data_IF_608023379151
#
_entry.id   IF_608023379151
#
_cell.length_a   1.000
_cell.length_b   1.000
_cell.length_c   1.000
_cell.angle_alpha   90.00
_cell.angle_beta   90.00
_cell.angle_gamma   90.00
#
_symmetry.space_group_name_H-M   'P 1'
#
loop_
_entity.id
_entity.type
_entity.pdbx_description
1 polymer ?
#
# COMPACT_ATOMS: atom_id res chain seq x y z
N UNK A 1 -11.44 28.75 -4.49
CA UNK A 1 -10.79 29.28 -3.31
C UNK A 1 -12.11 27.79 -2.62
N UNK A 2 -10.97 26.42 -2.38
CA UNK A 2 -11.43 25.70 -1.64
C UNK A 2 -10.70 26.16 -0.21
N UNK A 3 -11.61 25.63 1.27
CA UNK A 3 -10.92 26.51 2.24
C UNK A 3 -11.16 25.15 2.90
N UNK A 4 -9.95 25.02 3.29
CA UNK A 4 -9.59 23.98 4.02
C UNK A 4 -10.24 23.88 5.14
N UNK A 5 -10.68 22.79 5.64
CA UNK A 5 -11.11 22.55 7.27
C UNK A 5 -10.82 23.20 8.11
N UNK A 6 -11.28 23.61 9.16
CA UNK A 6 -10.90 24.40 9.49
C UNK A 6 -10.27 23.57 10.70
N UNK A 7 -9.19 24.45 11.54
CA UNK A 7 -8.49 23.19 12.31
C UNK A 7 -9.86 22.50 13.64
N UNK A 8 -10.84 23.63 13.99
CA UNK A 8 -11.55 22.89 15.01
C UNK A 8 -12.26 21.67 14.35
N UNK A 9 -12.28 21.78 13.22
CA UNK A 9 -13.50 20.27 12.63
C UNK A 9 -12.60 19.45 12.32
N UNK A 10 -11.17 19.52 12.41
CA UNK A 10 -9.97 18.20 12.54
C UNK A 10 -10.02 17.94 13.86
N UNK A 11 -10.36 18.56 15.42
CA UNK A 11 -10.40 18.45 16.68
C UNK A 11 -11.49 17.44 16.73
N UNK A 12 -12.61 17.10 16.06
CA UNK A 12 -13.83 16.07 16.20
C UNK A 12 -14.06 15.12 16.22
N UNK A 13 -13.44 14.33 17.11
CA UNK A 13 -13.48 13.12 17.83
C UNK A 13 -14.61 12.09 17.05
N UNK A 14 -15.58 12.69 17.03
CA UNK A 14 -16.85 11.11 16.13
C UNK A 14 -16.35 11.01 14.94
N UNK A 15 -15.32 11.41 14.10
CA UNK A 15 -14.70 10.90 12.57
C UNK A 15 -14.18 10.24 13.27
N UNK A 16 -14.17 8.93 12.42
CA UNK A 16 -12.82 7.65 12.50
C UNK A 16 -12.14 8.06 11.21
N UNK A 17 -13.03 8.64 10.24
CA UNK A 17 -12.14 7.98 8.38
C UNK A 17 -12.64 10.08 8.12
N UNK A 18 -10.99 10.13 7.19
CA UNK A 18 -11.28 11.13 6.16
C UNK A 18 -11.22 10.98 4.98
N UNK A 19 -11.59 11.56 3.63
CA UNK A 19 -10.84 11.37 2.45
C UNK A 19 -10.24 12.93 2.22
N UNK A 20 -9.31 12.86 1.69
CA UNK A 20 -8.29 14.07 0.80
C UNK A 20 -8.85 13.57 -0.87
N UNK A 21 -9.65 14.93 -1.26
CA UNK A 21 -9.67 14.59 -2.96
C UNK A 21 -8.17 15.67 -3.27
N UNK A 22 -7.96 15.52 -4.33
CA UNK A 22 -6.90 15.91 -4.81
C UNK A 22 -6.08 16.24 -6.58
N UNK A 23 -5.90 16.93 -6.65
CA UNK A 23 -5.48 17.08 -8.09
C UNK A 23 -4.10 17.89 -7.83
N UNK A 24 -2.89 17.36 -8.97
CA UNK A 24 -1.57 18.04 -8.95
C UNK A 24 -1.39 17.97 -10.41
N UNK A 25 -1.32 18.56 -11.19
CA UNK A 25 -0.92 18.97 -12.49
C UNK A 25 0.06 17.76 -12.84
N UNK A 26 -0.39 17.24 -13.91
CA UNK A 26 1.23 16.26 -14.53
C UNK A 26 2.13 16.66 -14.97
N UNK A 27 2.92 17.93 -15.27
CA UNK A 27 3.81 18.67 -15.14
C UNK A 27 4.76 18.43 -13.90
N UNK A 28 3.91 18.38 -12.95
CA UNK A 28 4.47 18.25 -11.40
C UNK A 28 4.30 16.99 -10.71
N UNK A 29 4.48 15.73 -11.95
CA UNK A 29 4.33 14.28 -10.98
C UNK A 29 4.80 14.33 -10.32
N UNK A 30 6.37 14.91 -9.70
CA UNK A 30 7.24 14.44 -8.93
C UNK A 30 6.43 14.96 -7.37
N UNK A 31 5.75 16.22 -7.45
CA UNK A 31 4.94 16.77 -6.33
C UNK A 31 3.30 15.31 -6.12
N UNK A 32 3.02 15.07 -6.96
CA UNK A 32 2.14 13.84 -6.65
C UNK A 32 2.68 12.73 -5.88
N UNK A 33 3.85 12.34 -6.34
CA UNK A 33 4.38 11.36 -5.86
C UNK A 33 5.33 11.34 -4.61
N UNK A 34 5.57 12.87 -4.47
CA UNK A 34 5.85 13.51 -2.93
C UNK A 34 4.48 13.16 -1.89
N UNK A 35 3.70 13.97 -1.97
CA UNK A 35 2.37 13.82 -1.58
C UNK A 35 2.44 12.43 -1.08
N UNK A 36 2.03 11.21 -2.32
CA UNK A 36 1.60 9.51 -2.08
C UNK A 36 2.92 8.97 -1.15
N UNK A 37 3.96 9.41 -1.20
CA UNK A 37 5.00 8.57 -0.40
C UNK A 37 4.72 9.04 1.30
N UNK A 38 4.52 10.37 1.26
CA UNK A 38 3.90 11.18 2.48
C UNK A 38 3.02 10.48 3.40
N UNK A 39 2.33 10.08 2.75
CA UNK A 39 0.74 9.86 2.87
C UNK A 39 0.54 8.18 3.25
N UNK A 40 1.15 7.40 2.41
CA UNK A 40 1.61 5.65 2.27
C UNK A 40 1.30 5.34 3.56
N UNK A 41 2.36 5.58 4.61
CA UNK A 41 2.13 5.07 6.05
C UNK A 41 0.70 4.68 6.57
N UNK A 42 -0.19 5.57 6.32
CA UNK A 42 -1.39 5.58 6.94
C UNK A 42 -2.69 5.67 5.97
N UNK A 43 -2.19 5.98 5.05
CA UNK A 43 -3.25 6.34 3.84
C UNK A 43 -3.49 5.06 2.76
N UNK A 44 -5.11 5.10 2.10
CA UNK A 44 -5.09 3.66 1.10
C UNK A 44 -5.75 4.78 0.13
N UNK A 45 -5.52 4.18 -1.60
CA UNK A 45 -6.27 5.35 -2.37
C UNK A 45 -7.28 4.22 -3.28
N UNK A 46 -8.34 4.45 -3.12
CA UNK A 46 -9.38 4.56 -3.24
C UNK A 46 -9.31 4.39 -5.13
N UNK A 47 -8.75 5.71 -5.32
CA UNK A 47 -8.14 5.63 -7.22
C UNK A 47 -7.15 7.24 -7.29
N UNK A 48 -6.41 7.41 -8.54
CA UNK A 48 -5.95 8.30 -8.36
C UNK A 48 -5.51 9.79 -7.84
N UNK A 49 -6.77 9.90 -7.44
CA UNK A 49 -6.88 11.68 -7.15
C UNK A 49 -7.69 10.91 -5.74
N UNK A 50 -7.93 10.42 -5.05
CA UNK A 50 -8.34 10.22 -3.61
C UNK A 50 -7.81 9.14 -2.73
N UNK A 51 -7.68 9.62 -1.64
CA UNK A 51 -7.15 9.04 -0.74
C UNK A 51 -8.22 8.73 0.39
N UNK A 52 -7.72 7.91 0.89
CA UNK A 52 -8.80 7.73 2.65
C UNK A 52 -7.53 7.56 3.55
N UNK A 53 -8.18 7.98 4.67
CA UNK A 53 -7.51 8.07 6.10
C UNK A 53 -7.91 7.74 7.46
N UNK A 54 -7.39 7.21 8.54
CA UNK A 54 -8.00 7.27 9.53
C UNK A 54 -8.08 9.02 10.50
N UNK A 55 -9.06 9.80 10.92
CA UNK A 55 -9.33 10.95 10.78
C UNK A 55 -8.01 11.73 11.86
N UNK A 56 -7.87 10.28 12.88
CA UNK A 56 -6.84 11.20 13.56
C UNK A 56 -5.54 11.60 12.90
N UNK A 57 -4.95 11.26 12.02
CA UNK A 57 -3.74 12.06 11.09
C UNK A 57 -4.15 13.02 9.90
N UNK A 58 -5.59 13.99 10.33
CA UNK A 58 -5.73 14.93 9.01
C UNK A 58 -4.93 15.92 9.26
N UNK A 59 -4.39 16.26 10.41
CA UNK A 59 -3.30 17.29 10.45
C UNK A 59 -2.08 17.00 10.15
N UNK A 60 -1.67 15.90 9.91
CA UNK A 60 -0.44 15.59 9.37
C UNK A 60 -0.48 15.52 7.72
N UNK A 61 -2.13 15.25 7.19
CA UNK A 61 -2.59 15.11 5.46
C UNK A 61 -2.56 16.36 5.30
N UNK A 62 -2.98 17.44 6.50
CA UNK A 62 -3.37 19.19 6.10
C UNK A 62 -1.97 19.61 6.09
N UNK A 63 -0.77 18.67 6.64
CA UNK A 63 0.89 19.28 6.47
C UNK A 63 1.52 18.96 5.30
N UNK A 64 1.06 17.56 4.82
CA UNK A 64 1.65 16.97 3.60
C UNK A 64 1.05 18.18 2.39
N UNK A 65 -0.27 18.37 2.29
CA UNK A 65 -1.31 19.17 1.50
C UNK A 65 -0.59 20.69 0.88
N UNK A 66 0.16 21.01 2.03
CA UNK A 66 0.21 22.52 2.47
C UNK A 66 1.75 22.41 1.84
N UNK A 67 2.29 22.04 1.94
CA UNK A 67 4.02 21.57 1.73
C UNK A 67 3.80 21.53 0.15
N UNK A 68 3.11 20.57 -0.70
CA UNK A 68 3.04 19.93 -1.84
C UNK A 68 2.10 21.72 -2.78
N UNK A 69 1.70 21.83 -1.54
CA UNK A 69 0.98 23.32 -2.60
C UNK A 69 1.69 24.90 -2.69
N UNK A 70 2.36 24.89 -1.64
CA UNK A 70 3.90 26.11 -1.41
C UNK A 70 4.82 25.21 -3.05
N UNK A 71 5.37 24.44 -3.07
CA UNK A 71 6.00 23.79 -3.84
C UNK A 71 5.48 24.09 -5.72
N UNK A 72 4.19 23.52 -5.50
CA UNK A 72 3.63 23.72 -6.80
C UNK A 72 3.07 25.45 -7.40
N UNK A 73 3.03 25.92 -6.36
CA UNK A 73 2.65 27.67 -6.90
C UNK A 73 1.14 27.75 -7.32
N UNK A 74 0.25 27.16 -6.06
CA UNK A 74 -1.00 27.13 -5.94
C UNK A 74 -1.81 26.49 -7.39
N UNK A 75 -1.28 25.84 -7.83
CA UNK A 75 -1.67 24.82 -9.26
C UNK A 75 -2.70 23.37 -8.62
N UNK A 76 -1.38 23.02 -7.50
CA UNK A 76 -2.40 21.99 -6.79
C UNK A 76 -3.46 22.25 -6.37
N UNK A 77 -4.96 22.08 -6.49
CA UNK A 77 -6.32 21.44 -5.39
C UNK A 77 -6.40 20.45 -4.28
N UNK A 78 -6.61 20.58 -3.25
CA UNK A 78 -7.24 19.62 -2.26
C UNK A 78 -8.13 20.29 -1.74
N UNK A 79 -9.07 18.94 -1.71
CA UNK A 79 -10.18 18.79 -0.53
C UNK A 79 -10.00 17.67 0.42
N UNK A 80 -10.23 18.38 2.07
CA UNK A 80 -10.29 17.03 2.46
C UNK A 80 -11.97 17.15 3.19
N UNK A 81 -12.27 16.26 3.54
CA UNK A 81 -13.64 15.53 4.21
C UNK A 81 -13.76 14.34 4.97
N UNK A 82 -14.17 14.83 6.26
CA UNK A 82 -14.16 13.73 6.88
C UNK A 82 -15.18 12.97 6.54
N UNK A 83 -15.62 11.52 6.47
CA UNK A 83 -16.53 10.51 6.75
C UNK A 83 -17.28 10.55 7.79
N UNK A 84 -18.56 11.15 7.24
CA UNK A 84 -19.81 11.36 8.05
C UNK A 84 -21.23 9.87 7.45
N UNK A 85 -21.82 9.81 8.39
CA UNK A 85 -23.16 9.09 7.97
C UNK A 85 -23.58 9.23 6.66
N UNK A 86 -23.57 10.56 6.70
CA UNK A 86 -24.38 10.78 5.19
C UNK A 86 -23.39 10.21 3.71
N UNK A 87 -22.36 10.40 4.02
CA UNK A 87 -21.25 10.34 2.63
C UNK A 87 -20.84 8.51 2.68
N UNK A 88 -21.15 7.96 4.15
CA UNK A 88 -20.83 6.73 4.33
C UNK A 88 -21.26 5.45 3.04
N UNK A 89 -22.27 5.62 2.50
CA UNK A 89 -22.92 4.77 2.07
C UNK A 89 -22.56 4.86 0.37
N UNK A 90 -21.34 5.92 0.09
CA UNK A 90 -21.17 6.34 -1.19
C UNK A 90 -19.40 5.68 -1.32
N UNK A 91 -18.99 6.20 -0.17
CA UNK A 91 -17.62 6.43 -0.07
C UNK A 91 -17.05 4.54 0.09
N UNK A 92 -17.59 4.41 1.33
CA UNK A 92 -16.98 2.84 1.40
C UNK A 92 -17.11 1.80 0.56
N UNK A 93 -18.47 1.77 -0.16
CA UNK A 93 -17.80 0.63 -1.53
C UNK A 93 -16.49 1.23 -1.75
N UNK A 94 -15.85 2.01 -2.36
CA UNK A 94 -15.14 2.44 -3.14
C UNK A 94 -13.77 2.21 -1.99
N UNK A 95 -13.87 2.19 -1.04
CA UNK A 95 -12.60 1.71 -0.62
C UNK A 95 -12.36 0.44 -0.56
N UNK A 96 -13.82 -0.56 -0.15
CA UNK A 96 -14.22 -2.12 -0.35
C UNK A 96 -13.32 -2.35 -1.48
N UNK A 97 -13.72 -2.19 -2.91
CA UNK A 97 -13.54 -2.25 -4.00
C UNK A 97 -11.64 -1.82 -4.21
N UNK A 98 -11.67 -1.05 -3.97
CA UNK A 98 -9.83 -0.97 -3.66
C UNK A 98 -8.96 -1.62 -3.05
N UNK A 99 -9.67 -1.96 -2.06
CA UNK A 99 -8.71 -2.67 -0.72
C UNK A 99 -9.11 -4.51 -1.06
N UNK A 100 -9.87 -4.96 -1.98
CA UNK A 100 -10.31 -5.75 -2.72
C UNK A 100 -9.10 -6.09 -4.10
N UNK A 101 -9.26 -5.29 -4.66
CA UNK A 101 -8.09 -5.33 -6.06
C UNK A 101 -6.69 -4.86 -5.23
N UNK A 102 -6.57 -4.49 -4.39
CA UNK A 102 -5.31 -4.58 -3.81
C UNK A 102 -4.79 -5.86 -3.68
N UNK A 103 -5.26 -5.94 -2.83
CA UNK A 103 -5.03 -7.36 -1.97
C UNK A 103 -4.73 -8.99 -3.44
N UNK A 104 -5.65 -8.54 -3.96
CA UNK A 104 -5.40 -9.63 -5.65
C UNK A 104 -4.19 -8.88 -6.34
N UNK A 105 -3.94 -7.54 -6.37
CA UNK A 105 -2.60 -7.42 -7.03
C UNK A 105 -1.56 -7.77 -6.40
N UNK A 106 -1.62 -7.83 -4.82
CA UNK A 106 -0.57 -8.21 -3.95
C UNK A 106 -0.20 -9.65 -4.35
N UNK A 107 -1.15 -10.28 -4.38
CA UNK A 107 -1.17 -11.73 -3.91
C UNK A 107 -0.94 -12.39 -5.93
N UNK A 108 -1.12 -11.75 -6.99
CA UNK A 108 -0.80 -12.14 -8.20
C UNK A 108 0.73 -11.34 -8.79
N UNK A 109 1.32 -10.17 -7.81
CA UNK A 109 2.81 -9.82 -8.06
C UNK A 109 3.08 -10.87 -7.46
N UNK A 110 2.84 -11.46 -5.52
CA UNK A 110 3.99 -12.25 -5.27
C UNK A 110 4.33 -13.69 -6.24
N UNK A 111 2.87 -14.04 -6.71
CA UNK A 111 3.76 -15.37 -7.75
C UNK A 111 4.31 -14.94 -8.98
N UNK A 112 3.79 -13.69 -9.54
CA UNK A 112 4.82 -13.36 -10.54
C UNK A 112 6.24 -13.26 -10.61
N UNK A 113 6.18 -12.52 -8.88
CA UNK A 113 7.97 -12.58 -9.01
C UNK A 113 8.35 -13.25 -8.47
N UNK A 114 7.94 -14.58 -8.01
CA UNK A 114 7.84 -15.83 -7.46
C UNK A 114 8.72 -16.16 -8.51
N UNK A 115 8.14 -16.87 -10.03
CA UNK A 115 8.34 -17.09 -10.85
C UNK A 115 9.30 -16.75 -11.60
N UNK A 116 9.56 -15.30 -11.37
CA UNK A 116 10.49 -14.90 -12.06
C UNK A 116 12.19 -15.02 -12.16
N UNK A 117 12.04 -15.56 -10.46
CA UNK A 117 13.30 -15.72 -10.06
C UNK A 117 14.58 -16.41 -10.74
N UNK A 118 14.34 -17.88 -11.29
CA UNK A 118 14.89 -18.36 -11.79
C UNK A 118 15.26 -17.89 -13.15
N UNK A 119 14.66 -17.05 -13.73
CA UNK A 119 15.09 -16.46 -14.91
C UNK A 119 16.26 -15.12 -14.60
N UNK A 120 15.42 -14.46 -13.38
CA UNK A 120 16.58 -13.42 -12.66
C UNK A 120 18.41 -13.76 -12.00
N UNK A 121 17.91 -15.06 -11.94
CA UNK A 121 19.38 -16.05 -11.59
C UNK A 121 20.07 -16.11 -12.92
N UNK A 122 19.60 -16.86 -13.37
CA UNK A 122 20.51 -17.00 -15.21
C UNK A 122 20.85 -15.64 -15.60
N UNK A 123 20.03 -14.59 -15.70
CA UNK A 123 20.35 -13.72 -16.43
C UNK A 123 21.76 -12.68 -15.86
N UNK A 124 22.03 -12.83 -14.45
CA UNK A 124 22.63 -12.42 -13.10
C UNK A 124 24.17 -13.27 -12.98
N UNK A 125 24.10 -14.34 -13.40
CA UNK A 125 25.61 -15.71 -13.86
C UNK A 125 25.40 -14.73 -15.14
N UNK A 126 25.03 -15.05 -16.13
CA UNK A 126 25.19 -14.81 -17.33
C UNK A 126 25.92 -13.21 -17.81
N UNK A 127 25.33 -12.14 -17.25
CA UNK A 127 26.32 -10.69 -16.73
C UNK A 127 27.36 -11.20 -15.60
N UNK A 128 27.59 -12.20 -15.74
CA UNK A 128 28.99 -12.11 -14.22
C UNK A 128 29.15 -11.75 -13.03
N UNK A 129 27.37 -11.00 -12.65
CA UNK A 129 27.30 -10.93 -11.31
C UNK A 129 26.71 -11.63 -9.93
N UNK A 130 26.76 -13.38 -10.39
CA UNK A 130 26.45 -13.55 -9.96
C UNK A 130 27.60 -15.69 -10.06
N UNK A 131 28.04 -16.07 -9.15
CA UNK A 131 28.73 -17.02 -9.50
C UNK A 131 28.18 -18.03 -9.78
N UNK A 132 27.90 -19.49 -10.19
CA UNK A 132 27.02 -20.55 -10.72
C UNK A 132 26.77 -21.46 -9.85
N UNK A 133 27.70 -21.49 -8.29
CA UNK A 133 27.59 -21.96 -7.41
C UNK A 133 26.40 -21.57 -6.33
N UNK A 134 26.62 -20.49 -6.25
CA UNK A 134 26.07 -19.15 -5.15
C UNK A 134 24.37 -19.18 -5.89
N UNK A 135 24.15 -19.84 -6.67
CA UNK A 135 22.70 -19.68 -8.05
C UNK A 135 21.24 -19.71 -7.23
N UNK A 136 21.23 -21.14 -6.49
CA UNK A 136 20.04 -21.81 -5.16
C UNK A 136 20.36 -20.76 -4.43
N UNK A 137 21.04 -19.97 -2.98
CA UNK A 137 21.16 -19.33 -2.44
C UNK A 137 20.87 -18.22 -2.77
N UNK A 138 21.21 -17.55 -3.76
CA UNK A 138 20.61 -16.33 -4.14
C UNK A 138 19.17 -16.21 -4.46
N UNK A 139 18.73 -17.31 -5.10
CA UNK A 139 17.37 -17.76 -5.84
C UNK A 139 16.45 -17.37 -4.07
N UNK A 140 16.67 -18.36 -3.12
CA UNK A 140 16.30 -18.80 -2.41
C UNK A 140 16.15 -17.15 -1.07
N UNK A 141 17.24 -16.19 -1.12
CA UNK A 141 17.28 -14.92 -0.53
C UNK A 141 16.54 -14.20 -0.99
N UNK A 142 16.09 -14.23 -2.56
CA UNK A 142 15.27 -13.30 -3.59
C UNK A 142 13.45 -13.67 -3.29
N UNK A 143 13.29 -15.43 -2.94
CA UNK A 143 12.24 -15.53 -3.00
C UNK A 143 11.84 -15.31 -1.38
N UNK A 144 12.68 -15.07 -0.15
CA UNK A 144 12.35 -14.89 1.18
C UNK A 144 11.97 -12.88 0.91
N UNK A 145 12.60 -12.39 0.30
CA UNK A 145 12.55 -10.99 0.33
C UNK A 145 11.34 -10.34 -0.46
N UNK A 146 11.17 -10.89 -1.31
CA UNK A 146 9.47 -10.70 -1.89
C UNK A 146 8.71 -11.50 -1.14
N UNK A 147 8.45 -12.67 -0.35
CA UNK A 147 7.63 -12.90 0.61
C UNK A 147 7.78 -11.88 1.72
N UNK A 148 8.73 -11.47 2.20
CA UNK A 148 9.11 -10.48 3.53
C UNK A 148 7.83 -9.31 3.38
N UNK A 149 8.62 -8.57 1.83
CA UNK A 149 7.71 -7.00 0.93
C UNK A 149 6.20 -7.56 0.93
N UNK A 150 6.05 -8.38 0.54
CA UNK A 150 4.72 -8.85 0.34
C UNK A 150 3.78 -8.84 2.04
N UNK A 151 4.28 -9.78 2.48
CA UNK A 151 3.60 -9.89 3.95
C UNK A 151 3.26 -8.63 4.40
N UNK A 152 4.49 -8.06 4.67
CA UNK A 152 4.45 -6.69 5.35
C UNK A 152 3.18 -5.18 4.93
N UNK A 153 3.15 -5.56 3.23
CA UNK A 153 1.83 -4.91 2.46
C UNK A 153 0.62 -5.45 3.06
N UNK A 154 0.22 -6.91 3.10
CA UNK A 154 -0.64 -7.55 3.49
C UNK A 154 -0.64 -6.85 5.13
N UNK A 155 -0.14 -6.72 5.72
CA UNK A 155 -0.48 -6.46 7.15
C UNK A 155 -0.88 -4.68 7.13
N UNK A 156 -0.09 -4.13 6.36
CA UNK A 156 -0.29 -2.53 5.89
C UNK A 156 -1.64 -2.45 5.86
N UNK A 157 -2.51 -2.98 4.52
CA UNK A 157 -3.29 -3.13 4.16
C UNK A 157 -5.01 -3.42 5.27
N UNK A 158 -4.65 -4.73 6.01
CA UNK A 158 -4.96 -4.95 7.65
C UNK A 158 -5.54 -3.66 8.66
N UNK A 159 -3.89 -3.42 8.87
CA UNK A 159 -4.11 -2.15 10.08
C UNK A 159 -4.94 -1.23 9.07
N UNK A 160 -4.87 -0.62 7.65
CA UNK A 160 -5.76 0.48 7.20
C UNK A 160 -7.68 -0.15 7.59
N UNK A 161 -8.01 -1.68 7.20
CA UNK A 161 -9.03 -1.79 7.66
C UNK A 161 -9.20 -1.69 8.96
N UNK A 162 -8.92 -1.74 9.92
CA UNK A 162 -8.74 -1.51 11.28
C UNK A 162 -9.23 -0.31 11.84
N UNK A 163 -8.10 0.58 11.10
CA UNK A 163 -8.17 1.96 11.37
C UNK A 163 -9.54 2.66 10.80
N UNK A 164 -10.12 2.26 9.67
CA UNK A 164 -11.17 2.90 8.99
C UNK A 164 -12.31 2.20 9.65
N UNK A 165 -12.29 1.46 10.44
CA UNK A 165 -13.31 0.46 11.16
C UNK A 165 -13.73 -0.44 10.05
N UNK A 166 -13.25 -1.05 9.06
CA UNK A 166 -13.67 -1.76 7.68
C UNK A 166 -13.35 -3.02 7.65
N UNK A 167 -12.73 -3.91 8.82
CA UNK A 167 -11.78 -4.49 9.28
C UNK A 167 -13.00 -6.04 8.77
N UNK A 168 -14.27 -5.94 9.03
CA UNK A 168 -15.15 -7.10 8.46
C UNK A 168 -15.05 -6.98 7.10
N UNK A 169 -15.02 -6.14 6.60
CA UNK A 169 -15.14 -6.04 4.89
C UNK A 169 -13.60 -6.48 4.25
N UNK A 170 -12.78 -6.50 4.57
CA UNK A 170 -11.81 -6.84 4.56
C UNK A 170 -11.57 -8.04 4.97
N UNK A 171 -11.98 -8.65 6.08
CA UNK A 171 -11.72 -9.95 6.40
C UNK A 171 -11.35 -11.49 5.10
N UNK A 172 -12.39 -11.35 4.67
CA UNK A 172 -12.27 -12.61 3.44
C UNK A 172 -11.14 -12.23 2.60
N UNK A 173 -10.89 -11.13 2.18
CA UNK A 173 -9.30 -10.89 1.49
C UNK A 173 -8.36 -11.42 1.80
N UNK A 174 -8.16 -10.91 3.27
CA UNK A 174 -7.25 -10.50 4.15
C UNK A 174 -6.57 -12.43 4.30
N UNK A 175 -7.92 -13.04 4.64
CA UNK A 175 -7.73 -14.10 4.85
C UNK A 175 -7.10 -15.04 3.85
N UNK A 176 -7.65 -14.95 2.67
CA UNK A 176 -6.93 -15.36 1.38
C UNK A 176 -5.88 -14.76 1.37
N UNK A 177 -5.26 -13.92 1.39
CA UNK A 177 -3.61 -13.13 0.78
C UNK A 177 -2.91 -14.26 2.01
N UNK A 178 -3.40 -14.12 3.40
CA UNK A 178 -2.62 -14.93 4.60
C UNK A 178 -2.32 -16.75 4.01
N UNK A 179 -3.18 -16.68 3.60
CA UNK A 179 -3.15 -18.34 3.10
C UNK A 179 -2.45 -18.77 1.86
N UNK A 180 -2.08 -17.62 0.97
CA UNK A 180 -1.40 -17.66 -0.18
C UNK A 180 0.31 -17.34 0.29
N UNK A 181 0.43 -16.48 1.40
CA UNK A 181 1.46 -16.09 2.38
C UNK A 181 2.07 -17.59 2.98
N UNK A 182 1.25 -18.36 3.63
CA UNK A 182 1.53 -19.38 4.40
C UNK A 182 1.78 -20.53 3.20
N UNK A 183 1.49 -20.81 2.26
CA UNK A 183 1.90 -21.41 1.61
C UNK A 183 3.32 -21.36 0.95
N UNK A 184 3.55 -19.81 0.79
CA UNK A 184 4.59 -19.70 0.40
C UNK A 184 5.82 -19.88 1.55
N UNK A 185 5.40 -19.74 2.49
CA UNK A 185 6.35 -19.47 4.02
C UNK A 185 6.65 -21.30 4.02
N UNK A 186 6.13 -22.25 4.09
CA UNK A 186 5.94 -23.26 3.58
C UNK A 186 7.03 -23.79 2.71
N UNK A 187 6.69 -23.19 1.59
CA UNK A 187 7.99 -23.93 0.42
C UNK A 187 8.98 -23.40 0.55
N UNK A 188 9.46 -22.25 1.28
CA UNK A 188 10.43 -21.44 1.57
C UNK A 188 11.35 -22.26 2.75
N UNK A 189 10.32 -22.80 3.40
CA UNK A 189 11.09 -23.66 4.72
C UNK A 189 12.00 -24.96 4.13
N UNK A 190 10.70 -25.71 3.60
CA UNK A 190 10.75 -26.78 2.53
C UNK A 190 12.25 -26.90 1.91
N UNK A 191 12.71 -25.56 0.81
CA UNK A 191 14.08 -25.08 0.10
C UNK A 191 15.18 -25.32 1.39
N UNK A 192 14.70 -24.57 2.58
CA UNK A 192 15.76 -24.81 3.40
C UNK A 192 16.31 -25.95 3.98
N UNK A 193 15.66 -26.98 4.36
CA UNK A 193 15.57 -28.08 4.44
C UNK A 193 16.20 -29.56 3.78
N UNK A 194 15.99 -28.93 2.61
CA UNK A 194 16.58 -29.85 1.81
C UNK A 194 18.40 -29.56 1.02
N UNK A 195 18.28 -28.36 2.01
CA UNK A 195 20.24 -28.20 1.71
C UNK A 195 20.75 -28.56 3.12
N UNK A 196 20.00 -29.15 4.29
CA UNK A 196 20.62 -29.54 5.29
C UNK A 196 21.25 -30.97 5.52
N UNK A 197 20.48 -31.71 4.40
CA UNK A 197 20.36 -32.94 4.12
C UNK A 197 21.48 -33.70 3.09
N UNK A 198 22.37 -32.46 3.07
CA UNK A 198 23.18 -32.78 2.16
C UNK A 198 24.78 -32.43 3.05
#
# INVERSE_FOLDING_TARGET
MGKLVKQEDLENKEFTSGFLFYDVPTQNSYMANMLRAKLRPFAMWPNKSVVTFPWENAALVEGAVLEVREATGKDATAYMLPLTEVSRPYLVPMIEDAAKDEFERLVKSLAKRIAAIPENVKKAIAAEKLAPDEAEKDALRRRKLVYKETKKKVEELVCHGVALRLQDKFAGWATVARQVLEAERVSIEALKNQKVAV
#
